data_IF_772876042838
#
_entry.id   IF_772876042838
#
_cell.length_a   1.000
_cell.length_b   1.000
_cell.length_c   1.000
_cell.angle_alpha   90.00
_cell.angle_beta   90.00
_cell.angle_gamma   90.00
#
_symmetry.space_group_name_H-M   'P 1'
#
loop_
_entity.id
_entity.type
_entity.pdbx_description
1 polymer ?
#
# COMPACT_ATOMS: atom_id res chain seq x y z
N UNK A 1 -10.43 5.58 3.44
CA UNK A 1 -9.66 5.31 4.46
C UNK A 1 -9.75 6.75 5.21
N UNK A 2 -10.03 7.51 6.32
CA UNK A 2 -9.62 8.63 6.90
C UNK A 2 -8.13 8.12 7.80
N UNK A 3 -7.14 8.98 8.37
CA UNK A 3 -6.26 9.26 8.73
C UNK A 3 -7.00 9.79 10.22
N UNK A 4 -6.59 9.19 11.70
CA UNK A 4 -6.88 10.49 12.36
C UNK A 4 -5.44 10.95 13.42
N UNK A 5 -5.01 11.83 12.30
CA UNK A 5 -4.43 13.27 11.88
C UNK A 5 -4.52 13.71 13.25
N UNK A 6 -5.51 14.04 13.63
CA UNK A 6 -5.55 15.24 14.48
C UNK A 6 -5.34 14.70 16.16
N UNK A 7 -4.90 13.26 16.34
CA UNK A 7 -4.89 12.44 17.15
C UNK A 7 -3.56 12.01 17.35
N UNK A 8 -2.49 12.43 16.16
CA UNK A 8 -1.41 11.97 16.13
C UNK A 8 -0.37 12.25 17.16
N UNK A 9 -0.36 13.40 17.57
CA UNK A 9 0.54 13.96 19.00
C UNK A 9 -0.02 12.99 20.21
N UNK A 10 -1.12 12.67 20.29
CA UNK A 10 -2.09 12.17 21.49
C UNK A 10 -1.25 10.60 21.71
N UNK A 11 -2.04 9.94 20.09
CA UNK A 11 -1.23 8.36 20.33
C UNK A 11 0.22 8.51 19.84
N UNK A 12 1.20 9.20 20.02
CA UNK A 12 2.53 9.34 19.41
C UNK A 12 2.51 9.48 21.43
N UNK A 13 1.98 10.29 22.31
CA UNK A 13 2.38 10.72 23.66
C UNK A 13 2.47 9.29 24.68
N UNK A 14 0.56 8.67 24.19
CA UNK A 14 0.40 7.62 24.43
C UNK A 14 1.46 6.20 24.51
N UNK A 15 2.04 6.17 23.14
CA UNK A 15 2.95 5.07 22.71
C UNK A 15 4.72 5.29 23.87
N UNK A 16 4.64 6.66 23.36
CA UNK A 16 5.82 7.12 24.76
C UNK A 16 5.80 6.61 26.37
N UNK A 17 4.55 6.95 26.86
CA UNK A 17 4.24 6.80 28.40
C UNK A 17 4.54 5.19 28.26
N UNK A 18 3.77 4.42 27.60
CA UNK A 18 3.93 3.10 27.71
C UNK A 18 4.87 2.27 27.45
N UNK A 19 5.61 2.70 26.34
CA UNK A 19 7.54 2.40 26.51
C UNK A 19 8.16 2.80 27.48
N UNK A 20 8.05 3.24 28.45
CA UNK A 20 8.51 4.65 29.12
C UNK A 20 8.34 3.46 30.51
N UNK A 21 6.96 3.13 30.39
CA UNK A 21 6.31 2.42 31.79
C UNK A 21 7.11 0.66 31.64
N UNK A 22 6.98 0.27 30.54
CA UNK A 22 7.54 -0.72 30.27
C UNK A 22 9.09 -0.81 30.25
N UNK A 23 9.73 -0.04 30.40
CA UNK A 23 11.52 0.25 30.38
C UNK A 23 11.85 0.46 31.86
N UNK A 24 11.14 1.08 32.85
CA UNK A 24 11.09 1.21 33.98
C UNK A 24 11.86 0.30 34.92
N UNK A 25 11.94 -0.87 34.98
CA UNK A 25 12.29 -1.73 35.86
C UNK A 25 14.09 -2.10 35.39
N UNK A 26 14.29 -1.70 34.33
CA UNK A 26 15.61 -1.68 33.39
C UNK A 26 16.80 -0.29 33.96
N UNK A 27 15.91 0.56 34.37
CA UNK A 27 16.76 2.11 34.96
C UNK A 27 17.62 2.71 33.57
N UNK A 28 15.92 2.62 32.19
CA UNK A 28 16.71 3.41 31.24
C UNK A 28 16.60 4.81 31.08
N UNK A 29 17.95 5.47 30.02
CA UNK A 29 17.65 6.95 30.09
C UNK A 29 16.59 7.65 29.23
N UNK A 30 16.24 9.19 29.55
CA UNK A 30 15.09 9.31 29.14
C UNK A 30 14.67 8.74 27.34
N UNK A 31 14.05 8.52 27.04
CA UNK A 31 13.52 8.13 25.81
C UNK A 31 13.69 9.10 24.93
N UNK A 32 14.62 9.23 23.92
CA UNK A 32 14.34 9.93 22.62
C UNK A 32 13.21 9.88 21.63
N UNK A 33 12.92 10.46 21.36
CA UNK A 33 11.53 10.35 20.24
C UNK A 33 11.38 10.96 19.32
N UNK A 34 11.42 10.05 17.85
CA UNK A 34 11.38 10.61 16.66
C UNK A 34 10.63 10.68 16.01
N UNK A 35 9.34 11.18 15.65
CA UNK A 35 7.96 11.46 15.12
C UNK A 35 8.47 11.34 13.76
N UNK A 36 7.59 10.51 13.33
CA UNK A 36 7.13 10.32 11.48
C UNK A 36 6.48 11.06 10.85
N UNK A 37 6.09 11.59 10.16
CA UNK A 37 4.78 12.16 9.22
C UNK A 37 3.83 11.49 9.47
N UNK A 38 2.56 12.44 9.65
CA UNK A 38 1.11 11.50 10.19
C UNK A 38 0.86 10.91 8.71
N UNK A 39 0.94 11.21 7.90
CA UNK A 39 0.73 10.61 6.58
C UNK A 39 2.24 10.33 5.48
N UNK A 40 1.42 9.61 4.53
CA UNK A 40 2.25 9.53 3.41
C UNK A 40 3.76 8.95 3.65
N UNK A 41 3.89 7.92 4.84
CA UNK A 41 5.25 7.76 5.15
C UNK A 41 5.72 6.59 5.17
N UNK A 42 4.15 5.51 4.70
CA UNK A 42 4.32 3.96 4.26
C UNK A 42 5.04 3.62 3.54
N UNK A 43 6.43 3.63 2.65
CA UNK A 43 7.23 3.33 1.57
C UNK A 43 6.46 2.08 0.65
N UNK A 44 5.97 1.45 1.33
CA UNK A 44 5.12 -0.32 0.51
C UNK A 44 4.19 -0.74 0.81
N UNK A 45 2.98 -1.04 0.08
CA UNK A 45 1.85 -1.27 0.43
C UNK A 45 1.66 -2.77 -0.27
N UNK A 46 0.67 -3.13 -0.30
CA UNK A 46 0.11 -4.41 -1.12
C UNK A 46 -1.44 -4.39 -1.16
N UNK A 47 -2.32 -4.91 -2.01
CA UNK A 47 -3.12 -4.84 -2.39
C UNK A 47 -3.95 -5.88 -2.83
N UNK A 48 -4.80 -6.69 -2.53
CA UNK A 48 -5.46 -7.71 -3.59
C UNK A 48 -6.30 -7.20 -4.66
N UNK A 49 -6.85 -7.46 -5.55
CA UNK A 49 -7.19 -7.24 -6.88
C UNK A 49 -8.41 -7.99 -6.43
N UNK A 50 -9.60 -6.61 -6.60
CA UNK A 50 -11.12 -7.46 -7.16
C UNK A 50 -11.53 -7.07 -8.71
N UNK A 51 -12.11 -8.01 -9.13
CA UNK A 51 -12.91 -7.91 -10.50
C UNK A 51 -14.51 -8.23 -10.24
N UNK A 52 -15.15 -6.94 -10.66
CA UNK A 52 -16.57 -7.12 -10.17
C UNK A 52 -17.12 -5.98 -11.66
N UNK A 53 -17.81 -7.15 -12.15
CA UNK A 53 -18.50 -6.37 -13.45
C UNK A 53 -17.98 -5.94 -14.82
N UNK A 54 -16.69 -6.34 -14.52
CA UNK A 54 -15.73 -5.86 -15.85
C UNK A 54 -14.98 -4.34 -14.99
N UNK A 55 -14.89 -3.72 -13.97
CA UNK A 55 -14.36 -3.42 -12.81
C UNK A 55 -13.27 -3.90 -12.28
N UNK A 56 -12.24 -3.23 -12.29
CA UNK A 56 -11.05 -3.50 -11.42
C UNK A 56 -10.47 -2.62 -10.30
N UNK A 57 -10.38 -3.27 -9.22
CA UNK A 57 -9.85 -2.06 -8.03
C UNK A 57 -9.35 -2.77 -6.86
N UNK A 58 -8.03 -2.31 -6.65
CA UNK A 58 -8.18 -2.25 -5.20
C UNK A 58 -8.64 -2.77 -4.03
N UNK A 59 -8.88 -3.47 -2.97
CA UNK A 59 -9.18 -4.11 -1.62
C UNK A 59 -8.17 -4.76 -0.99
N UNK A 60 -8.51 -3.90 0.57
CA UNK A 60 -7.92 -4.59 1.74
C UNK A 60 -8.97 -5.24 2.55
N UNK A 61 -8.28 -6.13 3.61
CA UNK A 61 -9.37 -6.86 4.54
C UNK A 61 -9.80 -5.81 5.95
N UNK A 62 -10.63 -5.54 6.53
CA UNK A 62 -10.89 -5.45 8.09
C UNK A 62 -10.37 -6.04 8.65
N UNK A 63 -9.58 -5.93 10.00
CA UNK A 63 -8.79 -6.84 10.61
C UNK A 63 -9.57 -7.75 11.94
N UNK A 64 -10.71 -6.83 11.81
CA UNK A 64 -11.58 -7.38 13.13
C UNK A 64 -12.60 -8.29 12.29
N UNK A 65 -13.57 -7.83 11.27
CA UNK A 65 -14.07 -8.66 10.92
C UNK A 65 -13.97 -9.41 9.43
N UNK A 66 -12.62 -9.40 8.86
CA UNK A 66 -12.41 -9.58 7.80
C UNK A 66 -13.22 -9.09 6.78
N UNK A 67 -13.74 -8.56 6.60
CA UNK A 67 -14.46 -7.82 5.42
C UNK A 67 -14.00 -7.30 4.36
N UNK A 68 -13.74 -7.43 3.09
CA UNK A 68 -13.33 -6.64 1.95
C UNK A 68 -13.83 -5.47 2.15
N UNK A 69 -13.38 -4.53 1.67
CA UNK A 69 -13.35 -2.96 1.38
C UNK A 69 -12.57 -2.66 0.21
N UNK A 70 -13.03 -1.42 -0.58
CA UNK A 70 -12.59 -1.16 -1.43
C UNK A 70 -11.43 0.02 -1.16
N UNK A 71 -10.86 0.42 -1.69
CA UNK A 71 -9.50 1.27 -1.84
C UNK A 71 -8.76 1.79 -2.96
N UNK A 72 -9.51 3.33 -3.18
CA UNK A 72 -9.28 3.74 -4.29
C UNK A 72 -7.99 4.83 -3.81
N UNK A 73 -7.82 5.15 -2.86
CA UNK A 73 -6.39 5.68 -1.99
C UNK A 73 -6.55 5.76 -0.83
N UNK A 74 -5.09 5.82 -0.39
CA UNK A 74 -3.99 5.22 0.87
C UNK A 74 -2.97 5.98 1.05
N UNK A 75 -3.78 6.83 2.09
CA UNK A 75 -2.72 8.24 2.67
C UNK A 75 -1.96 7.69 3.15
N UNK A 76 -1.93 6.46 3.85
CA UNK A 76 -0.91 5.63 4.54
C UNK A 76 0.48 5.72 3.83
N UNK A 77 0.20 5.49 2.38
CA UNK A 77 1.32 4.89 1.94
C UNK A 77 1.99 6.48 1.04
N UNK A 78 3.08 6.49 0.61
CA UNK A 78 3.35 8.12 -0.35
C UNK A 78 2.68 8.04 -1.21
N UNK A 79 2.53 8.98 -1.45
CA UNK A 79 1.78 9.86 -2.72
C UNK A 79 2.63 9.44 -4.11
N UNK A 80 3.74 8.71 -4.25
CA UNK A 80 3.96 8.07 -5.38
C UNK A 80 3.21 6.93 -5.89
N UNK A 81 2.92 6.05 -4.41
CA UNK A 81 2.19 5.09 -4.48
C UNK A 81 1.00 5.28 -5.01
N UNK A 82 0.04 6.21 -4.60
CA UNK A 82 -1.21 6.44 -4.55
C UNK A 82 -1.13 7.00 -5.76
N UNK A 83 -0.60 7.71 -6.48
CA UNK A 83 -0.47 8.29 -8.13
C UNK A 83 -0.39 6.81 -8.89
N UNK A 84 0.54 5.72 -8.60
CA UNK A 84 0.49 4.53 -9.13
C UNK A 84 -0.41 3.73 -9.45
N UNK A 85 -0.86 3.57 -7.95
CA UNK A 85 -2.49 2.82 -7.90
C UNK A 85 -3.67 3.16 -8.90
N UNK A 86 -3.64 4.80 -9.17
CA UNK A 86 -4.61 5.08 -9.98
C UNK A 86 -4.26 4.71 -11.44
N UNK A 87 -3.02 5.18 -11.88
CA UNK A 87 -2.31 5.39 -13.32
C UNK A 87 -2.36 3.44 -13.56
N UNK A 88 -1.70 2.77 -12.90
CA UNK A 88 -1.86 1.35 -13.17
C UNK A 88 -3.01 0.57 -13.41
N UNK A 89 -4.06 1.07 -13.10
CA UNK A 89 -5.29 0.38 -12.81
C UNK A 89 -6.05 0.98 -14.56
N UNK A 90 -5.41 2.42 -14.77
CA UNK A 90 -6.20 2.84 -16.26
C UNK A 90 -5.51 2.36 -16.61
N UNK A 91 -4.50 2.22 -17.04
CA UNK A 91 -3.63 1.49 -17.85
C UNK A 91 -3.80 0.35 -18.72
N UNK A 92 -4.01 -1.10 -17.58
CA UNK A 92 -4.28 -2.36 -17.56
C UNK A 92 -5.66 -2.17 -18.00
N UNK A 93 -6.93 -0.96 -17.84
CA UNK A 93 -7.82 -1.83 -18.14
C UNK A 93 -8.88 -2.06 -19.20
N UNK A 94 -9.11 -3.14 -19.93
CA UNK A 94 -9.37 -3.76 -21.05
C UNK A 94 -8.07 -4.73 -21.34
N UNK A 95 -7.00 -4.73 -20.83
CA UNK A 95 -6.04 -6.00 -21.72
C UNK A 95 -6.20 -7.14 -20.73
N UNK A 96 -6.83 -8.18 -21.10
CA UNK A 96 -7.59 -9.39 -20.94
C UNK A 96 -5.83 -10.05 -20.22
N UNK A 97 -4.72 -10.11 -21.30
CA UNK A 97 -3.61 -10.66 -20.66
C UNK A 97 -2.62 -9.58 -19.25
N UNK A 98 -2.87 -8.88 -19.02
CA UNK A 98 -2.73 -8.13 -18.06
C UNK A 98 -3.82 -8.01 -16.53
N UNK A 99 -4.88 -8.49 -16.94
CA UNK A 99 -5.83 -8.23 -16.25
C UNK A 99 -6.30 -9.56 -15.60
N UNK A 100 -6.42 -10.59 -16.35
CA UNK A 100 -6.74 -11.94 -16.33
C UNK A 100 -6.07 -12.78 -15.37
N UNK A 101 -6.82 -13.30 -13.95
CA UNK A 101 -6.34 -13.83 -13.20
C UNK A 101 -5.04 -13.14 -11.88
N UNK A 102 -5.06 -11.65 -12.33
CA UNK A 102 -3.96 -11.09 -11.51
C UNK A 102 -5.08 -10.64 -10.16
N UNK A 103 -4.51 -11.21 -8.98
CA UNK A 103 -5.26 -11.11 -7.56
C UNK A 103 -4.24 -10.32 -6.92
N UNK A 104 -3.15 -10.07 -7.08
CA UNK A 104 -2.81 -8.95 -5.89
C UNK A 104 -1.87 -7.63 -6.78
N UNK A 105 -1.36 -6.49 -6.79
CA UNK A 105 -0.42 -5.79 -6.64
C UNK A 105 0.13 -4.87 -5.41
N UNK A 106 1.86 -5.33 -5.76
CA UNK A 106 2.60 -4.68 -4.78
C UNK A 106 3.25 -3.45 -5.21
N UNK A 107 3.44 -2.77 -4.03
CA UNK A 107 4.49 -1.45 -4.46
C UNK A 107 5.11 -1.23 -3.57
N UNK A 108 6.43 -0.78 -4.08
CA UNK A 108 7.52 -0.38 -3.09
C UNK A 108 8.20 0.61 -4.15
N UNK A 109 8.34 1.86 -3.23
CA UNK A 109 8.45 3.03 -3.35
C UNK A 109 10.06 3.66 -2.80
N UNK A 110 10.58 4.61 -3.45
CA UNK A 110 12.08 4.99 -2.48
C UNK A 110 11.96 6.51 -2.45
N UNK A 111 12.74 6.72 -1.59
CA UNK A 111 13.09 8.20 -1.36
C UNK A 111 13.14 9.11 -2.53
N UNK A 112 13.79 8.58 -3.61
CA UNK A 112 14.42 8.71 -4.68
C UNK A 112 13.79 9.14 -5.53
N UNK A 113 12.35 8.59 -5.02
CA UNK A 113 10.92 8.73 -6.56
C UNK A 113 11.08 7.41 -7.29
N UNK A 114 11.72 6.55 -7.17
CA UNK A 114 11.64 4.93 -8.10
C UNK A 114 10.71 3.92 -6.84
N UNK A 115 10.47 3.69 -8.31
CA UNK A 115 9.07 2.71 -7.81
C UNK A 115 9.24 0.95 -8.54
N UNK A 116 9.46 0.42 -7.85
CA UNK A 116 8.76 -1.41 -8.41
C UNK A 116 7.46 -1.57 -7.84
N UNK A 117 6.89 -2.42 -9.14
CA UNK A 117 5.77 -2.76 -9.14
C UNK A 117 5.44 -4.12 -9.37
N UNK A 118 5.11 -4.95 -8.43
CA UNK A 118 4.96 -6.31 -8.22
C UNK A 118 3.33 -7.02 -8.79
N UNK A 119 3.17 -6.85 -10.12
CA UNK A 119 1.61 -8.01 -10.05
C UNK A 119 2.04 -9.56 -9.91
N UNK A 120 0.98 -9.86 -9.46
CA UNK A 120 0.73 -11.30 -9.02
C UNK A 120 -0.67 -11.96 -9.93
N UNK A 121 -0.47 -12.82 -10.07
CA UNK A 121 -1.20 -14.36 -11.24
C UNK A 121 -1.58 -15.38 -10.55
N UNK A 122 -2.61 -15.66 -10.49
CA UNK A 122 -3.16 -17.19 -10.28
C UNK A 122 -3.12 -17.93 -12.06
N UNK A 123 -2.28 -17.25 -12.57
CA UNK A 123 -2.02 -18.45 -14.12
C UNK A 123 -0.44 -18.34 -14.57
N UNK A 124 0.09 -19.35 -15.56
CA UNK A 124 1.34 -18.96 -16.01
C UNK A 124 1.62 -17.23 -16.66
N UNK A 125 2.79 -17.01 -17.03
CA UNK A 125 2.81 -16.19 -17.76
C UNK A 125 3.78 -16.33 -18.87
N UNK A 126 2.94 -15.94 -20.59
CA UNK A 126 3.78 -16.96 -21.26
C UNK A 126 4.19 -15.06 -22.55
N UNK A 127 4.86 -15.08 -23.16
CA UNK A 127 5.66 -14.40 -24.26
C UNK A 127 4.55 -13.19 -24.88
N UNK A 128 3.34 -13.28 -25.24
CA UNK A 128 2.56 -12.63 -25.09
C UNK A 128 2.05 -11.12 -23.79
N UNK A 129 2.12 -12.53 -22.98
CA UNK A 129 1.75 -11.11 -21.58
C UNK A 129 3.28 -10.00 -21.37
N UNK A 130 4.74 -10.73 -21.65
CA UNK A 130 5.73 -10.48 -21.17
C UNK A 130 5.85 -9.11 -22.08
N UNK A 131 5.13 -9.04 -23.95
CA UNK A 131 5.00 -7.97 -24.70
C UNK A 131 4.15 -7.20 -24.11
N UNK A 132 2.94 -6.95 -23.73
CA UNK A 132 2.08 -6.24 -23.27
C UNK A 132 2.40 -5.40 -21.91
N UNK A 133 3.29 -6.24 -20.84
CA UNK A 133 3.55 -5.95 -19.37
C UNK A 133 5.17 -4.87 -19.84
N UNK A 134 5.90 -4.99 -21.10
CA UNK A 134 6.80 -4.21 -21.58
C UNK A 134 6.61 -2.93 -22.02
N UNK A 135 5.51 -2.86 -22.75
CA UNK A 135 4.44 -2.16 -23.70
C UNK A 135 3.85 -1.32 -22.52
N UNK A 136 3.26 -1.59 -21.09
CA UNK A 136 3.04 -0.96 -20.21
C UNK A 136 3.94 -0.12 -19.73
N UNK A 137 5.00 -0.96 -18.98
CA UNK A 137 6.14 -0.10 -18.75
C UNK A 137 6.99 0.99 -19.54
N UNK A 138 6.38 1.03 -20.52
CA UNK A 138 7.41 2.29 -21.74
C UNK A 138 6.53 3.58 -21.55
N UNK A 139 5.40 3.13 -21.10
CA UNK A 139 4.93 4.58 -20.85
C UNK A 139 5.00 4.99 -19.94
#
# INVERSE_FOLDING_TARGET
>A
MTLPIEQYSDLLAKKTENLTALLKPFNPPAIEVFASKPSHFRMRAEFRVWHEEGELYHIMFNPETKARYRVDSFPIASELINHMMTALLAEIKGNELLTRKLFQIDYLSTLSGEIAVSMLYHKSLNEEWVEQANALKAV
#
